data_IF_793358109599
#
_entry.id   IF_793358109599
#
_cell.length_a   1.000
_cell.length_b   1.000
_cell.length_c   1.000
_cell.angle_alpha   90.00
_cell.angle_beta   90.00
_cell.angle_gamma   90.00
#
_symmetry.space_group_name_H-M   'P 1'
#
loop_
_entity.id
_entity.type
_entity.pdbx_description
1 polymer ?
#
# COMPACT_ATOMS: atom_id res chain seq x y z
N UNK A 1 -7.06 30.24 6.76
CA UNK A 1 -6.92 29.69 5.29
C UNK A 1 -6.89 28.36 6.07
N UNK A 2 -7.92 27.06 5.31
CA UNK A 2 -7.87 25.87 5.86
C UNK A 2 -6.80 24.89 4.85
N UNK A 3 -5.90 24.08 5.62
CA UNK A 3 -5.70 22.63 4.34
C UNK A 3 -6.34 22.20 3.33
N UNK A 4 -6.55 22.14 2.18
CA UNK A 4 -7.15 20.76 1.55
C UNK A 4 -6.68 20.06 1.70
N UNK A 5 -7.22 19.12 2.21
CA UNK A 5 -6.76 17.12 2.49
C UNK A 5 -7.04 16.65 0.95
N UNK A 6 -6.88 15.96 0.04
CA UNK A 6 -6.80 14.99 -1.20
C UNK A 6 -6.70 13.86 -0.73
N UNK A 7 -5.75 13.50 0.46
CA UNK A 7 -5.77 12.18 0.51
C UNK A 7 -6.11 12.11 2.05
N UNK A 8 -6.87 11.35 2.28
CA UNK A 8 -7.07 11.27 4.28
C UNK A 8 -6.65 10.43 4.60
N UNK A 9 -6.29 9.04 4.06
CA UNK A 9 -5.61 8.21 4.50
C UNK A 9 -4.01 8.48 5.03
N UNK A 10 -3.39 9.49 4.32
CA UNK A 10 -1.84 9.58 4.13
C UNK A 10 -2.08 11.67 4.54
N UNK A 11 -2.72 11.99 5.23
CA UNK A 11 -3.10 13.17 5.44
C UNK A 11 -2.17 14.28 4.18
N UNK A 12 -2.08 13.50 3.24
CA UNK A 12 -2.00 14.82 2.09
C UNK A 12 -2.43 16.04 1.45
N UNK A 13 -2.20 16.60 1.12
CA UNK A 13 -3.11 18.02 1.35
C UNK A 13 -2.51 18.07 -0.66
N UNK A 14 -3.38 19.56 -0.98
CA UNK A 14 -3.47 19.84 -2.61
C UNK A 14 -1.86 20.27 -2.69
N UNK A 15 -1.30 21.41 -1.64
CA UNK A 15 0.08 21.83 -1.84
C UNK A 15 0.94 20.66 -1.79
N UNK A 16 1.23 20.09 -0.85
CA UNK A 16 2.25 18.86 -1.56
C UNK A 16 1.96 18.46 -2.58
N UNK A 17 0.86 17.43 -3.19
CA UNK A 17 0.71 17.26 -5.04
C UNK A 17 1.45 18.34 -5.55
N UNK A 18 1.10 19.57 -5.46
CA UNK A 18 1.86 20.74 -6.17
C UNK A 18 3.46 20.67 -5.98
N UNK A 19 4.18 20.72 -4.75
CA UNK A 19 5.51 20.74 -4.60
C UNK A 19 6.41 19.29 -4.95
N UNK A 20 5.49 18.19 -5.27
CA UNK A 20 6.23 17.26 -5.71
C UNK A 20 6.19 17.23 -7.37
N UNK A 21 4.89 18.06 -7.76
CA UNK A 21 4.67 17.90 -9.10
C UNK A 21 6.04 18.64 -9.71
N UNK A 22 6.21 20.17 -9.00
CA UNK A 22 7.43 20.69 -9.01
C UNK A 22 8.44 20.35 -9.15
N UNK A 23 9.17 19.20 -8.02
CA UNK A 23 10.10 18.41 -7.97
C UNK A 23 10.42 17.30 -9.13
N UNK A 24 9.90 17.70 -9.96
CA UNK A 24 9.89 16.44 -11.20
C UNK A 24 9.00 15.16 -11.40
N UNK A 25 8.08 15.08 -10.10
CA UNK A 25 7.60 13.57 -9.96
C UNK A 25 5.84 14.09 -10.57
N UNK A 26 6.32 13.93 -11.77
CA UNK A 26 4.98 14.26 -12.93
C UNK A 26 4.02 12.89 -13.47
N UNK A 27 4.97 11.98 -12.84
CA UNK A 27 4.12 10.74 -13.07
C UNK A 27 3.04 9.81 -11.76
N UNK A 28 1.80 9.56 -12.16
CA UNK A 28 0.88 9.41 -10.88
C UNK A 28 1.92 8.25 -10.03
N UNK A 29 2.45 6.86 -11.08
CA UNK A 29 3.62 5.62 -9.80
C UNK A 29 4.43 6.75 -9.16
N UNK A 30 5.35 7.66 -9.51
CA UNK A 30 6.11 8.33 -8.87
C UNK A 30 5.72 9.07 -8.05
N UNK A 31 4.81 9.75 -8.15
CA UNK A 31 4.15 10.98 -7.68
C UNK A 31 3.68 9.95 -6.07
N UNK A 32 2.91 8.39 -6.64
CA UNK A 32 2.59 7.37 -5.32
C UNK A 32 3.88 7.09 -4.45
N UNK A 33 4.70 6.96 -4.58
CA UNK A 33 6.04 6.57 -4.18
C UNK A 33 6.34 7.77 -3.03
N UNK A 34 6.32 8.87 -4.00
CA UNK A 34 6.95 9.96 -3.34
C UNK A 34 6.17 9.91 -2.00
N UNK A 35 4.55 10.47 -2.27
CA UNK A 35 3.92 10.89 -1.13
C UNK A 35 2.62 9.77 -0.82
N UNK A 36 2.87 8.52 -0.90
CA UNK A 36 2.35 7.77 -0.18
C UNK A 36 0.53 7.68 -0.84
N UNK A 37 0.06 8.66 -2.16
CA UNK A 37 -1.03 8.72 -2.41
C UNK A 37 -1.67 7.27 -3.29
N UNK A 38 -2.90 6.73 -2.71
CA UNK A 38 -3.25 5.54 -3.77
C UNK A 38 -2.83 4.35 -2.86
N UNK A 39 -1.83 4.80 -1.69
CA UNK A 39 -1.63 3.48 -0.45
C UNK A 39 -2.09 3.05 0.30
N UNK A 40 -3.41 3.50 0.84
CA UNK A 40 -3.95 3.89 1.95
C UNK A 40 -5.10 3.01 1.75
N UNK A 41 -5.66 2.26 3.00
CA UNK A 41 -6.25 1.71 3.04
C UNK A 41 -7.48 1.61 2.44
N UNK A 42 -7.66 2.66 1.54
CA UNK A 42 -8.84 2.81 0.60
C UNK A 42 -8.55 2.36 -0.73
N UNK A 43 -7.35 2.00 -0.97
CA UNK A 43 -6.25 1.69 -2.42
C UNK A 43 -6.70 2.78 -3.50
N UNK A 44 -6.79 4.01 -2.96
CA UNK A 44 -7.14 5.10 -3.75
C UNK A 44 -8.51 5.25 -4.16
N UNK A 45 -9.73 4.84 -3.50
CA UNK A 45 -11.09 5.07 -3.52
C UNK A 45 -11.15 6.81 -3.77
N UNK A 46 -10.59 7.28 -2.66
CA UNK A 46 -11.17 8.70 -2.57
C UNK A 46 -10.21 9.52 -3.58
N UNK A 47 -9.17 9.56 -3.21
CA UNK A 47 -8.12 10.49 -3.64
C UNK A 47 -7.83 10.44 -5.18
N UNK A 48 -8.06 9.12 -5.53
CA UNK A 48 -7.73 8.99 -6.98
C UNK A 48 -8.75 10.08 -8.17
N UNK A 49 -9.38 10.45 -8.12
CA UNK A 49 -9.93 11.32 -8.85
C UNK A 49 -9.77 12.75 -8.67
N UNK A 50 -9.41 12.81 -7.52
CA UNK A 50 -8.94 14.51 -7.61
C UNK A 50 -7.05 14.53 -8.07
N UNK A 51 -6.71 13.32 -7.56
CA UNK A 51 -5.16 13.57 -7.61
C UNK A 51 -5.06 13.47 -9.05
N UNK A 52 -5.88 12.64 -9.92
CA UNK A 52 -5.74 12.68 -11.51
C UNK A 52 -6.06 13.48 -12.39
N UNK A 53 -7.03 14.32 -11.47
CA UNK A 53 -7.61 15.66 -12.01
C UNK A 53 -6.37 16.89 -11.93
N UNK A 54 -5.65 16.85 -10.58
CA UNK A 54 -4.68 17.73 -10.39
C UNK A 54 -3.73 17.68 -10.74
N UNK A 55 -3.31 16.47 -11.75
CA UNK A 55 -1.96 15.86 -12.13
C UNK A 55 -2.19 16.45 -13.89
N UNK A 56 -3.61 16.48 -14.71
CA UNK A 56 -3.84 17.07 -15.83
C UNK A 56 -3.91 18.79 -15.92
N UNK A 57 -4.33 19.29 -14.77
CA UNK A 57 -4.55 21.05 -14.23
C UNK A 57 -2.88 21.54 -14.83
N UNK A 58 -2.14 20.52 -13.76
CA UNK A 58 -0.58 20.89 -13.56
C UNK A 58 0.14 20.33 -14.67
N UNK A 59 -0.17 19.44 -15.71
CA UNK A 59 0.20 19.20 -17.40
C UNK A 59 0.01 20.38 -18.20
N UNK A 60 -0.57 21.16 -17.79
CA UNK A 60 -1.60 22.07 -18.72
C UNK A 60 -3.00 21.72 -19.75
N UNK A 61 -3.60 20.55 -18.76
CA UNK A 61 -4.94 20.38 -19.65
C UNK A 61 -4.68 19.23 -20.24
N UNK A 62 -3.96 18.99 -20.87
CA UNK A 62 -3.35 17.63 -21.71
C UNK A 62 -3.92 16.55 -20.97
N UNK A 63 -5.16 15.84 -21.32
CA UNK A 63 -5.58 14.79 -21.22
C UNK A 63 -4.32 13.67 -21.45
N UNK A 64 -4.09 14.02 -22.78
CA UNK A 64 -2.59 12.73 -23.05
C UNK A 64 -1.36 12.51 -22.43
N UNK A 65 -1.20 13.76 -21.63
CA UNK A 65 0.36 14.02 -21.21
C UNK A 65 0.10 13.29 -19.66
N UNK A 66 -0.65 13.09 -19.40
CA UNK A 66 -1.16 12.77 -18.10
C UNK A 66 -1.74 10.56 -18.58
N UNK A 67 -0.25 10.14 -17.43
CA UNK A 67 -1.29 8.28 -17.75
C UNK A 67 -1.97 7.99 -16.67
N UNK A 68 -2.28 6.91 -17.16
CA UNK A 68 -3.52 6.33 -16.47
C UNK A 68 -3.27 6.07 -14.77
N UNK A 69 -3.88 6.12 -13.74
CA UNK A 69 -4.11 5.97 -12.36
C UNK A 69 -3.41 4.68 -11.78
N UNK A 70 -2.51 4.54 -11.10
CA UNK A 70 -1.88 3.45 -10.29
C UNK A 70 -2.28 2.16 -10.22
N UNK A 71 -1.96 1.15 -10.95
CA UNK A 71 -2.59 -0.72 -11.42
C UNK A 71 -3.15 -1.17 -9.82
N UNK A 72 -4.99 -0.95 -9.88
CA UNK A 72 -5.50 -1.71 -8.58
C UNK A 72 -5.39 -3.17 -9.22
N UNK A 73 -4.70 -3.65 -7.92
CA UNK A 73 -4.00 -5.19 -7.76
C UNK A 73 -5.09 -6.24 -6.45
N UNK A 74 -5.44 -7.54 -6.54
CA UNK A 74 -6.22 -7.95 -5.67
C UNK A 74 -5.48 -8.44 -4.24
N UNK A 75 -6.43 -8.01 -3.20
CA UNK A 75 -7.49 -8.09 -2.69
C UNK A 75 -8.12 -6.37 -3.25
N UNK A 76 -9.65 -6.43 -3.99
CA UNK A 76 -10.57 -5.14 -3.95
C UNK A 76 -10.28 -4.62 -2.62
N UNK A 77 -10.65 -4.97 -1.66
CA UNK A 77 -11.12 -4.62 -0.17
C UNK A 77 -9.98 -5.37 0.80
N UNK A 78 -9.39 -4.95 1.64
CA UNK A 78 -8.35 -5.51 2.73
C UNK A 78 -9.48 -6.75 3.15
N UNK A 79 -8.61 -7.94 3.53
CA UNK A 79 -9.27 -9.06 3.91
C UNK A 79 -8.42 -9.48 5.04
N UNK A 80 -9.12 -10.04 6.05
CA UNK A 80 -8.46 -10.56 7.01
C UNK A 80 -7.72 -11.67 6.59
N UNK A 81 -6.07 -11.97 6.87
CA UNK A 81 -5.29 -13.32 7.18
C UNK A 81 -5.85 -14.53 7.14
N UNK A 82 -6.45 -14.77 8.41
CA UNK A 82 -7.67 -15.61 8.98
C UNK A 82 -8.47 -16.34 7.37
N UNK A 83 -9.07 -15.69 6.67
CA UNK A 83 -10.26 -15.82 5.87
C UNK A 83 -8.92 -16.78 4.52
N UNK A 84 -7.82 -15.83 4.17
CA UNK A 84 -7.04 -16.15 3.58
C UNK A 84 -6.45 -17.81 3.79
N UNK A 85 -6.25 -18.21 5.16
CA UNK A 85 -5.78 -19.16 6.01
C UNK A 85 -6.45 -20.86 5.66
N UNK A 86 -7.92 -20.34 5.83
CA UNK A 86 -8.90 -21.13 5.34
C UNK A 86 -8.50 -21.78 6.71
N UNK A 87 -9.75 -23.15 6.97
CA UNK A 87 -9.99 -23.72 8.19
C UNK A 87 -8.30 -24.43 8.96
N UNK A 88 -7.33 -24.39 8.48
CA UNK A 88 -5.97 -24.46 8.89
C UNK A 88 -6.30 -23.32 9.79
N UNK A 89 -6.66 -23.24 11.12
CA UNK A 89 -6.33 -22.54 12.49
C UNK A 89 -5.27 -22.82 12.80
N UNK A 90 -4.40 -22.26 13.53
CA UNK A 90 -2.88 -22.54 14.23
C UNK A 90 -3.10 -23.61 14.37
N UNK A 91 -2.51 -25.08 13.26
CA UNK A 91 -2.20 -26.12 14.44
C UNK A 91 -1.27 -25.72 15.04
N UNK A 92 -1.71 -26.93 17.05
CA UNK A 92 -0.95 -26.36 18.17
C UNK A 92 0.44 -26.19 17.48
N UNK A 93 0.93 -25.21 18.25
CA UNK A 93 2.57 -25.06 18.12
C UNK A 93 3.26 -26.34 18.40
N UNK A 94 4.32 -26.54 17.24
CA UNK A 94 4.95 -27.99 17.58
C UNK A 94 5.64 -27.35 18.37
N UNK A 95 5.13 -28.64 19.55
CA UNK A 95 5.89 -28.86 20.50
C UNK A 95 6.98 -28.93 20.83
N UNK A 96 8.35 -28.44 21.62
CA UNK A 96 9.88 -27.92 21.05
C UNK A 96 10.04 -29.74 21.28
N UNK A 97 10.91 -30.12 20.31
CA UNK A 97 11.40 -31.62 20.54
C UNK A 97 12.26 -31.80 21.82
N UNK A 98 11.27 -32.19 22.65
CA UNK A 98 12.29 -33.14 23.96
C UNK A 98 12.92 -34.18 23.21
N UNK A 99 14.04 -34.44 22.36
CA UNK A 99 14.66 -35.11 22.11
C UNK A 99 15.01 -36.44 23.14
N UNK A 100 14.27 -37.97 22.88
CA UNK A 100 15.18 -38.59 23.90
C UNK A 100 16.57 -38.78 23.97
N UNK A 101 17.63 -38.73 24.40
CA UNK A 101 18.28 -39.14 24.27
C UNK A 101 18.67 -40.16 25.04
N UNK A 102 18.53 -41.05 24.41
CA UNK A 102 18.42 -42.64 24.88
C UNK A 102 20.13 -43.10 24.56
N UNK A 103 20.60 -42.98 25.66
CA UNK A 103 22.23 -43.23 26.04
C UNK A 103 22.09 -44.86 26.11
N UNK A 104 22.28 -45.47 25.29
CA UNK A 104 22.80 -46.89 24.73
C UNK A 104 23.78 -46.84 25.82
N UNK A 105 24.04 -48.01 26.93
CA UNK A 105 24.96 -48.73 28.34
C UNK A 105 25.77 -49.65 27.00
N UNK A 106 27.26 -49.00 27.33
CA UNK A 106 28.63 -50.44 27.18
C UNK A 106 29.75 -49.07 28.22
N UNK A 107 30.55 -49.96 29.25
CA UNK A 107 30.80 -51.43 29.49
C UNK A 107 32.13 -51.85 29.17
N UNK A 108 33.44 -51.24 29.97
CA UNK A 108 34.23 -51.03 30.79
C UNK A 108 34.97 -50.82 31.55
#
# INVERSE_FOLDING_TARGET
MGKTIICPCHDVTVEDIRAMYAAGYTHPETLKRATAVFMGPCQGKHCAGPVMELLRELAGGDAGRVDRRPTARPPLRPVPLGVLAGAAGPSAETSPETSPVNGTTGGA
#
